data_IF_554146211805
#
_entry.id   IF_554146211805
#
_cell.length_a   1.000
_cell.length_b   1.000
_cell.length_c   1.000
_cell.angle_alpha   90.00
_cell.angle_beta   90.00
_cell.angle_gamma   90.00
#
_symmetry.space_group_name_H-M   'P 1'
#
loop_
_entity.id
_entity.type
_entity.pdbx_description
1 polymer ?
#
# COMPACT_ATOMS: atom_id res chain seq x y z
N UNK A 1 7.06 1.49 -1.95
CA UNK A 1 6.35 0.56 -1.09
C UNK A 1 7.07 0.39 0.31
N UNK A 2 7.06 1.47 1.47
CA UNK A 2 8.47 1.38 2.34
C UNK A 2 9.57 1.68 1.34
N UNK A 3 10.64 1.52 2.16
CA UNK A 3 11.83 1.52 0.64
C UNK A 3 12.22 0.80 -0.46
N UNK A 4 11.04 -0.12 -0.59
CA UNK A 4 11.30 -0.89 -1.71
C UNK A 4 10.64 -0.42 -3.26
N UNK A 5 11.82 0.13 -4.28
CA UNK A 5 11.44 0.99 -5.47
C UNK A 5 10.47 -0.32 -6.55
N UNK A 6 9.86 0.01 -6.47
CA UNK A 6 8.45 -1.61 -7.56
C UNK A 6 8.58 -0.56 -8.90
N UNK A 7 8.41 0.67 -8.89
CA UNK A 7 8.37 1.36 -10.47
C UNK A 7 8.86 2.74 -11.05
N UNK A 8 9.51 2.21 -11.63
CA UNK A 8 9.85 3.73 -12.11
C UNK A 8 9.49 4.38 -13.50
N UNK A 9 9.26 5.58 -14.20
CA UNK A 9 8.89 6.05 -15.42
C UNK A 9 7.93 4.97 -15.79
N UNK A 10 6.75 4.46 -14.97
CA UNK A 10 6.00 3.68 -15.66
C UNK A 10 6.14 1.88 -15.91
N UNK A 11 7.08 2.38 -15.58
CA UNK A 11 8.07 0.17 -15.78
C UNK A 11 8.25 -0.16 -14.91
N UNK A 12 7.83 -1.59 -14.46
CA UNK A 12 8.23 -2.15 -12.87
C UNK A 12 9.31 -3.03 -13.04
N UNK A 13 9.89 -2.48 -11.96
CA UNK A 13 11.49 -2.84 -11.66
C UNK A 13 11.71 -4.47 -11.11
N UNK A 14 13.01 -4.93 -11.43
CA UNK A 14 13.07 -6.18 -10.49
C UNK A 14 13.40 -5.52 -9.18
N UNK A 15 12.55 -6.37 -7.83
CA UNK A 15 12.48 -6.47 -6.48
C UNK A 15 12.89 -7.29 -5.61
N UNK A 16 13.32 -7.91 -4.84
CA UNK A 16 13.33 -8.97 -3.51
C UNK A 16 11.66 -8.53 -2.96
N UNK A 17 10.60 -9.59 -3.49
CA UNK A 17 9.29 -10.35 -3.05
C UNK A 17 9.27 -10.45 -2.09
N UNK A 18 10.34 -11.24 -1.50
CA UNK A 18 10.12 -12.07 -0.34
C UNK A 18 10.66 -10.88 0.80
N UNK A 19 11.51 -10.22 0.37
CA UNK A 19 12.13 -9.35 1.51
C UNK A 19 11.14 -8.36 1.58
N UNK A 20 10.46 -7.95 0.70
CA UNK A 20 9.16 -6.84 0.85
C UNK A 20 8.23 -7.53 1.34
N UNK A 21 7.61 -8.45 0.94
CA UNK A 21 6.59 -9.12 1.54
C UNK A 21 6.62 -9.66 3.81
N UNK A 22 8.24 -10.21 3.90
CA UNK A 22 8.36 -10.12 4.82
C UNK A 22 8.37 -8.67 5.64
N UNK A 23 8.86 -7.51 5.19
CA UNK A 23 8.90 -6.17 5.91
C UNK A 23 7.08 -5.72 5.91
N UNK A 24 6.24 -6.13 5.12
CA UNK A 24 5.12 -5.76 4.73
C UNK A 24 4.40 -6.15 5.95
N UNK A 25 4.90 -7.77 6.32
CA UNK A 25 4.43 -8.72 7.62
C UNK A 25 4.45 -8.10 8.86
N UNK A 26 6.04 -7.49 8.48
CA UNK A 26 6.28 -7.17 10.27
C UNK A 26 5.95 -5.61 10.94
N UNK A 27 5.21 -4.99 9.75
CA UNK A 27 4.86 -3.30 10.23
C UNK A 27 3.32 -3.22 10.43
N UNK A 28 3.16 -2.48 11.31
CA UNK A 28 1.75 -1.55 11.50
C UNK A 28 1.19 -0.89 10.85
N UNK A 29 1.86 0.09 9.93
CA UNK A 29 2.05 1.22 9.07
C UNK A 29 2.84 0.90 7.87
N UNK A 30 1.48 1.46 7.04
CA UNK A 30 2.35 0.65 5.48
C UNK A 30 2.66 2.58 4.66
N UNK A 31 3.82 2.69 4.30
CA UNK A 31 3.86 3.82 3.39
C UNK A 31 3.67 3.62 2.05
N UNK A 32 2.81 4.33 1.14
CA UNK A 32 2.99 4.54 0.02
C UNK A 32 3.03 5.44 -0.64
N UNK A 33 4.03 5.88 -1.69
CA UNK A 33 4.80 7.08 -2.58
C UNK A 33 4.50 6.71 -3.74
N UNK A 34 3.35 7.77 -4.60
CA UNK A 34 3.72 7.31 -5.97
C UNK A 34 4.00 9.09 -6.38
N UNK A 35 4.77 8.91 -7.29
CA UNK A 35 5.11 9.97 -8.01
C UNK A 35 4.33 10.05 -9.24
N UNK A 36 3.65 10.84 -9.85
CA UNK A 36 2.92 11.07 -11.19
C UNK A 36 4.05 11.43 -12.23
N UNK A 37 5.18 12.51 -11.61
CA UNK A 37 5.81 13.10 -12.94
C UNK A 37 5.70 14.40 -13.43
N UNK A 38 4.43 14.81 -13.11
CA UNK A 38 3.29 15.69 -13.91
C UNK A 38 3.24 17.28 -13.03
N UNK A 39 4.38 17.49 -12.03
CA UNK A 39 4.27 18.78 -11.80
C UNK A 39 4.99 18.50 -10.12
N UNK A 40 4.57 19.86 -9.46
CA UNK A 40 4.91 20.05 -7.42
C UNK A 40 3.59 19.79 -6.66
N UNK A 41 2.89 19.32 -7.56
CA UNK A 41 1.26 19.04 -6.38
C UNK A 41 1.65 17.97 -5.65
N UNK A 42 0.91 17.77 -4.19
CA UNK A 42 1.16 16.77 -3.80
C UNK A 42 0.13 17.18 -2.62
N UNK A 43 -0.31 15.19 -2.26
CA UNK A 43 -1.58 15.20 -1.25
C UNK A 43 -1.32 14.07 -0.66
N UNK A 44 -1.82 13.56 0.90
CA UNK A 44 -1.68 12.63 1.41
C UNK A 44 -2.88 12.11 1.97
N UNK A 45 -3.44 10.88 2.05
CA UNK A 45 -4.34 10.11 2.45
C UNK A 45 -4.19 8.87 2.99
N UNK A 46 -4.73 8.94 4.40
CA UNK A 46 -4.96 7.96 5.31
C UNK A 46 -5.65 7.00 4.99
N UNK A 47 -5.34 5.78 4.71
CA UNK A 47 -6.42 4.06 4.90
C UNK A 47 -5.60 3.37 5.80
N UNK A 48 -6.90 2.45 5.44
CA UNK A 48 -6.08 0.83 5.97
C UNK A 48 -6.66 -0.03 5.34
N UNK A 49 -6.16 -1.38 5.41
CA UNK A 49 -6.47 -2.74 4.71
C UNK A 49 -7.91 -3.53 4.99
N UNK A 50 -8.37 -3.98 3.95
CA UNK A 50 -9.37 -4.28 3.80
C UNK A 50 -9.32 -5.97 4.53
N UNK A 51 -9.72 -6.06 5.74
CA UNK A 51 -9.80 -7.23 6.43
C UNK A 51 -11.01 -8.20 6.34
N UNK A 52 -10.79 -9.33 6.62
CA UNK A 52 -11.99 -10.26 6.87
C UNK A 52 -13.17 -10.10 8.02
N UNK A 53 -12.22 -9.13 9.25
CA UNK A 53 -13.34 -9.06 10.05
C UNK A 53 -14.05 -7.54 9.65
N UNK A 54 -13.49 -6.33 9.06
CA UNK A 54 -14.53 -5.50 8.32
C UNK A 54 -15.85 -6.43 7.85
N UNK A 55 -15.29 -7.48 6.53
CA UNK A 55 -17.00 -8.07 6.17
C UNK A 55 -17.44 -8.49 7.17
N UNK A 56 -16.83 -9.10 8.34
CA UNK A 56 -17.72 -9.86 9.47
C UNK A 56 -18.60 -9.18 9.86
N UNK A 57 -17.98 -7.71 10.69
CA UNK A 57 -18.45 -6.82 11.29
C UNK A 57 -19.63 -6.35 10.15
N UNK A 58 -19.79 -6.00 9.11
CA UNK A 58 -20.88 -5.04 8.69
C UNK A 58 -21.77 -6.31 7.95
N UNK A 59 -21.10 -7.48 7.89
CA UNK A 59 -22.20 -8.47 7.12
C UNK A 59 -23.08 -9.14 7.74
N UNK A 60 -23.13 -9.19 9.02
CA UNK A 60 -23.67 -9.61 10.49
C UNK A 60 -24.51 -8.32 10.62
N UNK A 61 -24.67 -7.03 10.38
CA UNK A 61 -25.71 -5.93 10.71
C UNK A 61 -26.64 -5.89 9.49
N UNK A 62 -27.98 -6.54 10.01
CA UNK A 62 -28.99 -6.11 8.95
C UNK A 62 -29.01 -4.38 8.91
N UNK A 63 -28.60 -4.00 7.86
CA UNK A 63 -28.42 -2.45 7.18
C UNK A 63 -29.89 -2.71 6.42
#
# INVERSE_FOLDING_TARGET
LGEFQLVQQGEPLPFDAVAAHDWLAGVDEVTLVADLGVGLAEAVVYTCDFSYDYVKINAEYHT
#
